data_IF_805328145912
#
_entry.id   IF_805328145912
#
_cell.length_a   1.000
_cell.length_b   1.000
_cell.length_c   1.000
_cell.angle_alpha   90.00
_cell.angle_beta   90.00
_cell.angle_gamma   90.00
#
_symmetry.space_group_name_H-M   'P 1'
#
loop_
_entity.id
_entity.type
_entity.pdbx_description
1 polymer ?
#
# COMPACT_ATOMS: atom_id res chain seq x y z
N UNK A 1 11.92 -0.46 2.90
CA UNK A 1 11.02 -1.11 1.98
C UNK A 1 10.62 0.02 1.01
N UNK A 2 9.54 0.67 1.59
CA UNK A 2 9.00 1.81 0.62
C UNK A 2 9.72 2.73 -0.50
N UNK A 3 11.13 2.69 -0.24
CA UNK A 3 12.05 3.53 -0.73
C UNK A 3 12.21 2.88 -2.69
N UNK A 4 12.61 1.85 -2.20
CA UNK A 4 12.83 1.20 -3.39
C UNK A 4 11.46 1.00 -4.71
N UNK A 5 10.37 0.70 -3.73
CA UNK A 5 9.38 0.50 -4.61
C UNK A 5 8.89 1.93 -5.24
N UNK A 6 9.23 2.82 -4.56
CA UNK A 6 8.85 4.45 -5.03
C UNK A 6 9.89 4.48 -5.75
N UNK A 7 11.29 4.24 -5.41
CA UNK A 7 11.97 4.67 -6.73
C UNK A 7 11.68 3.87 -8.05
N UNK A 8 11.70 2.91 -8.56
CA UNK A 8 11.52 1.88 -9.23
C UNK A 8 9.69 2.25 -10.10
N UNK A 9 8.79 3.01 -9.27
CA UNK A 9 7.35 3.42 -9.72
C UNK A 9 7.99 4.80 -10.32
N UNK A 10 8.27 5.51 -9.73
CA UNK A 10 8.75 7.00 -10.57
C UNK A 10 9.83 6.93 -11.93
N UNK A 11 11.19 5.74 -11.64
CA UNK A 11 11.58 5.53 -12.68
C UNK A 11 10.83 5.60 -14.23
N UNK A 12 10.35 4.14 -13.76
CA UNK A 12 8.99 3.57 -14.55
C UNK A 12 8.16 4.42 -15.05
N UNK A 13 7.76 5.42 -14.03
CA UNK A 13 6.57 6.94 -14.81
C UNK A 13 7.15 7.36 -15.95
N UNK A 14 8.40 7.60 -15.49
CA UNK A 14 9.29 8.70 -16.10
C UNK A 14 10.18 8.15 -17.78
N UNK A 15 10.05 6.95 -17.69
CA UNK A 15 10.11 5.94 -18.79
C UNK A 15 9.22 5.93 -19.46
N UNK A 16 8.22 5.86 -19.41
CA UNK A 16 6.54 5.53 -19.92
C UNK A 16 6.45 3.80 -20.11
N UNK A 17 7.10 2.99 -19.31
CA UNK A 17 6.96 1.94 -18.79
C UNK A 17 6.16 1.19 -17.74
N UNK A 18 5.59 1.92 -17.31
CA UNK A 18 5.10 1.86 -15.93
C UNK A 18 3.65 0.36 -16.41
N UNK A 19 4.19 -0.47 -16.40
CA UNK A 19 3.00 -1.60 -16.36
C UNK A 19 3.32 -3.23 -16.25
N UNK A 20 2.81 -3.87 -15.89
CA UNK A 20 3.44 -5.36 -15.09
C UNK A 20 3.75 -6.39 -16.38
N UNK A 21 4.01 -6.11 -17.50
CA UNK A 21 4.97 -6.42 -18.62
C UNK A 21 6.62 -6.33 -18.15
N UNK A 22 6.76 -4.93 -17.58
CA UNK A 22 8.10 -4.65 -17.55
C UNK A 22 8.29 -4.63 -15.74
N UNK A 23 7.18 -4.95 -14.93
CA UNK A 23 7.78 -4.97 -13.46
C UNK A 23 7.44 -6.67 -13.03
N UNK A 24 7.01 -7.31 -13.12
CA UNK A 24 6.61 -9.10 -12.99
C UNK A 24 6.54 -9.06 -11.16
N UNK A 25 5.54 -9.04 -10.97
CA UNK A 25 5.04 -9.14 -9.21
C UNK A 25 4.09 -10.16 -9.23
N UNK A 26 4.42 -11.25 -8.38
CA UNK A 26 3.33 -12.33 -7.91
C UNK A 26 2.45 -12.16 -7.16
N UNK A 27 1.06 -12.08 -7.59
CA UNK A 27 0.24 -12.45 -6.52
C UNK A 27 0.02 -12.62 -4.94
N UNK A 28 0.92 -13.74 -4.89
CA UNK A 28 1.44 -14.08 -4.06
C UNK A 28 2.32 -13.43 -3.31
N UNK A 29 3.10 -12.66 -4.10
CA UNK A 29 4.13 -11.21 -3.19
C UNK A 29 2.94 -10.27 -2.86
N UNK A 30 2.22 -10.33 -3.50
CA UNK A 30 1.16 -8.94 -2.59
C UNK A 30 0.45 -9.75 -1.88
N UNK A 31 -0.02 -10.36 -1.50
CA UNK A 31 -0.80 -11.42 -0.46
C UNK A 31 0.15 -11.22 1.04
N UNK A 32 1.51 -11.94 0.60
CA UNK A 32 2.91 -11.85 1.75
C UNK A 32 2.69 -10.04 2.07
N UNK A 33 2.56 -8.93 1.54
CA UNK A 33 3.18 -7.49 1.86
C UNK A 33 1.45 -6.82 2.16
N UNK A 34 0.66 -7.33 2.00
CA UNK A 34 -0.93 -6.91 2.30
C UNK A 34 -0.39 -7.78 4.13
N UNK A 35 -0.36 -8.88 3.82
CA UNK A 35 -0.52 -9.52 5.44
C UNK A 35 0.63 -9.04 6.88
N UNK A 36 1.78 -8.55 5.61
CA UNK A 36 2.91 -8.23 6.66
C UNK A 36 2.23 -6.43 7.13
N UNK A 37 1.48 -5.85 6.35
CA UNK A 37 0.96 -4.29 6.72
C UNK A 37 -0.20 -4.84 7.51
N UNK A 38 -0.71 -5.80 7.91
CA UNK A 38 -1.71 -5.94 8.38
C UNK A 38 -3.55 -6.05 7.25
N UNK A 39 -3.30 -5.52 6.06
CA UNK A 39 -4.13 -5.80 5.10
C UNK A 39 -4.84 -7.08 4.90
N UNK A 40 -6.26 -6.76 4.80
CA UNK A 40 -6.73 -8.40 4.29
C UNK A 40 -5.94 -8.45 2.68
N UNK A 41 -6.44 -10.08 2.39
CA UNK A 41 -5.88 -10.46 1.21
C UNK A 41 -6.67 -9.93 -0.03
N UNK A 42 -7.80 -9.66 0.11
CA UNK A 42 -8.69 -9.12 -0.68
C UNK A 42 -8.78 -7.38 -0.22
N UNK A 43 -7.97 -6.95 0.04
CA UNK A 43 -7.68 -5.43 0.16
C UNK A 43 -7.67 -5.30 -1.29
N UNK A 44 -8.29 -3.71 -2.00
CA UNK A 44 -7.97 -3.49 -3.25
C UNK A 44 -7.19 -2.79 -3.20
N UNK A 45 -6.06 -2.68 -4.02
CA UNK A 45 -5.03 -0.68 -4.25
C UNK A 45 -4.80 -1.27 -5.39
N UNK A 46 -5.21 0.07 -6.27
CA UNK A 46 -5.11 0.50 -7.70
C UNK A 46 -3.93 0.57 -8.60
N UNK A 47 -4.28 0.38 -9.76
CA UNK A 47 -2.61 0.59 -10.63
C UNK A 47 -2.13 -0.75 -10.54
N UNK A 48 -1.34 -1.08 -11.38
CA UNK A 48 -0.33 -2.28 -11.68
C UNK A 48 0.18 -2.64 -10.72
N UNK A 49 1.36 -3.89 -10.50
CA UNK A 49 1.22 -4.59 -9.12
C UNK A 49 2.63 -3.54 -8.63
N UNK A 50 3.26 -2.85 -9.40
CA UNK A 50 4.06 -2.01 -8.41
C UNK A 50 3.61 -1.13 -7.73
N UNK A 51 2.88 -0.65 -8.65
CA UNK A 51 1.61 0.63 -7.94
C UNK A 51 1.63 0.28 -6.88
N UNK A 52 0.73 -0.92 -6.85
CA UNK A 52 -0.12 -1.78 -5.53
C UNK A 52 0.91 -1.64 -4.48
N UNK A 53 2.07 -2.48 -5.17
CA UNK A 53 3.44 -2.84 -3.65
C UNK A 53 3.69 -1.72 -3.23
N UNK A 54 3.93 -0.46 -3.75
CA UNK A 54 4.42 1.18 -3.29
C UNK A 54 3.35 1.62 -2.52
N UNK A 55 2.47 1.23 -2.59
CA UNK A 55 0.75 2.25 -2.37
C UNK A 55 1.07 0.99 -0.76
N UNK A 56 1.16 -0.43 -0.72
CA UNK A 56 1.04 -0.68 0.74
C UNK A 56 2.40 -0.67 1.12
N UNK A 57 3.35 0.06 0.76
CA UNK A 57 4.56 -0.26 1.86
C UNK A 57 4.46 1.36 2.32
N UNK A 58 3.61 2.36 1.43
CA UNK A 58 3.87 3.57 2.01
C UNK A 58 2.99 4.46 3.18
N UNK A 59 1.81 3.45 3.10
CA UNK A 59 1.06 3.54 4.02
C UNK A 59 1.54 2.77 5.06
N UNK A 60 0.41 3.24 6.31
CA UNK A 60 0.74 2.70 7.73
C UNK A 60 -0.06 1.29 7.97
N UNK A 61 0.55 0.31 8.49
CA UNK A 61 -0.19 -0.77 8.87
C UNK A 61 -1.49 -0.40 9.44
N UNK A 62 -2.47 -1.43 9.09
CA UNK A 62 -3.77 -1.25 9.72
C UNK A 62 -3.96 -1.42 10.94
N UNK A 63 -2.83 -1.89 11.78
CA UNK A 63 -3.21 -2.22 13.38
C UNK A 63 -3.00 -1.26 14.07
N UNK A 64 -1.78 -0.34 13.06
CA UNK A 64 -1.62 0.98 14.10
C UNK A 64 -2.74 2.22 13.77
N UNK A 65 -3.62 2.02 12.22
CA UNK A 65 -4.22 2.94 11.98
C UNK A 65 -5.34 2.52 12.86
N UNK A 66 -5.83 1.58 13.04
CA UNK A 66 -7.26 1.05 14.20
C UNK A 66 -6.76 1.19 15.61
N UNK A 67 -5.54 1.30 16.05
CA UNK A 67 -5.04 1.79 16.84
C UNK A 67 -5.30 3.13 18.08
N UNK A 68 -4.96 4.17 16.43
CA UNK A 68 -4.77 5.21 16.75
C UNK A 68 -6.40 5.72 16.77
N UNK A 69 -7.20 5.38 15.71
CA UNK A 69 -9.42 5.89 15.65
C UNK A 69 -9.37 5.04 17.12
N UNK A 70 -9.35 3.99 17.55
CA UNK A 70 -9.77 3.33 18.81
C UNK A 70 -9.25 4.59 19.81
N UNK A 71 -7.71 4.96 19.78
CA UNK A 71 -7.89 5.90 21.49
C UNK A 71 -8.51 7.10 20.73
N UNK A 72 -8.98 7.64 19.71
CA UNK A 72 -9.76 8.74 19.91
C UNK A 72 -11.60 8.70 19.47
N UNK A 73 -11.96 7.48 20.07
CA UNK A 73 -12.96 6.91 20.16
C UNK A 73 -13.65 6.50 18.64
N UNK A 74 -13.03 6.47 17.93
CA UNK A 74 -13.28 6.42 16.04
C UNK A 74 -13.76 4.85 15.95
N UNK A 75 -14.87 4.68 15.25
CA UNK A 75 -14.49 3.08 14.82
C UNK A 75 -13.73 2.82 14.35
N UNK A 76 -13.28 1.69 13.86
CA UNK A 76 -11.70 0.73 13.55
C UNK A 76 -12.34 0.69 12.11
N UNK A 77 -11.22 0.56 11.08
CA UNK A 77 -11.35 0.51 9.92
C UNK A 77 -11.24 -1.51 8.98
N UNK A 78 -11.79 -1.36 8.17
CA UNK A 78 -11.63 -2.87 7.61
C UNK A 78 -10.83 -2.73 6.62
N UNK A 79 -10.72 -1.84 5.52
CA UNK A 79 -10.37 -1.54 4.88
C UNK A 79 -9.45 0.04 4.76
N UNK A 80 -8.34 0.27 3.77
CA UNK A 80 -7.52 1.14 4.43
C UNK A 80 -8.46 2.31 4.01
N UNK A 81 -7.89 3.38 4.39
CA UNK A 81 -8.41 4.55 3.50
C UNK A 81 -8.32 4.56 2.11
N UNK A 82 -8.89 5.27 1.10
CA UNK A 82 -9.02 5.69 -0.52
C UNK A 82 -7.70 6.74 -0.39
N UNK A 83 -6.56 6.26 -1.27
CA UNK A 83 -5.41 6.99 -1.30
C UNK A 83 -5.05 8.16 -0.71
N UNK A 84 -6.05 8.70 -0.51
CA UNK A 84 -5.51 10.44 -0.24
C UNK A 84 -5.51 10.84 1.11
N UNK A 85 -5.74 9.91 2.22
CA UNK A 85 -5.59 10.39 3.33
C UNK A 85 -4.60 9.84 4.30
N UNK A 86 -3.42 10.15 4.36
CA UNK A 86 -2.00 10.36 4.64
C UNK A 86 -2.47 10.52 6.06
N UNK A 87 -2.57 9.48 7.30
CA UNK A 87 -2.39 9.95 8.54
C UNK A 87 -1.18 10.96 9.20
N UNK A 88 -0.92 12.14 8.97
CA UNK A 88 0.33 12.62 9.49
C UNK A 88 0.39 12.94 11.53
N UNK A 89 1.00 12.47 11.92
CA UNK A 89 1.61 12.35 13.12
C UNK A 89 2.31 13.74 13.59
N UNK A 90 1.80 14.75 14.21
CA UNK A 90 3.19 15.78 14.55
C UNK A 90 4.19 15.30 15.86
#
# INVERSE_FOLDING_TARGET
>A
MSWLYGELEDNARKRGILSDEFYYLSDSTLIVFKRFQTYRENTYFAGCRLEQVNSIWRNSPMTLINAVLEANGLPILRDPFPLDIAVFFD
#
